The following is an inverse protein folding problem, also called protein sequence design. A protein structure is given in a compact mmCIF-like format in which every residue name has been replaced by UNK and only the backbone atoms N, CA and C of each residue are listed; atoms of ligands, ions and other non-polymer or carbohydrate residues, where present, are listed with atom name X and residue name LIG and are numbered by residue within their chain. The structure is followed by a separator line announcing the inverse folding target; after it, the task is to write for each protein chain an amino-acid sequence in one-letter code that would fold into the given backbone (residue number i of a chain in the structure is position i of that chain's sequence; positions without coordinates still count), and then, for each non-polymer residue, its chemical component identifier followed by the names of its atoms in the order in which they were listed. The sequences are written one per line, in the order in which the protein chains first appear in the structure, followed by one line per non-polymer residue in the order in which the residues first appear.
data_IF_618787734851
#
_entry.id   IF_618787734851
#
_cell.length_a   1.000
_cell.length_b   1.000
_cell.length_c   1.000
_cell.angle_alpha   90.00
_cell.angle_beta   90.00
_cell.angle_gamma   90.00
#
_symmetry.space_group_name_H-M   'P 1'
#
loop_
_entity.id
_entity.type
_entity.pdbx_description
1 polymer ?
#
# COMPACT_ATOMS: atom_id res chain seq x y z
N UNK A 1 -31.42 20.27 36.45
CA UNK A 1 -30.60 21.03 36.15
C UNK A 1 -29.95 20.16 34.79
N UNK A 2 -30.32 19.51 33.86
CA UNK A 2 -30.25 18.87 32.66
C UNK A 2 -29.27 19.21 31.71
N UNK A 3 -28.11 19.32 32.00
CA UNK A 3 -27.07 19.90 31.14
C UNK A 3 -27.18 18.89 29.83
N UNK A 4 -27.52 19.60 28.96
CA UNK A 4 -27.71 19.06 27.61
C UNK A 4 -26.41 19.59 26.54
N UNK A 5 -25.55 18.60 26.52
CA UNK A 5 -24.60 18.95 25.69
C UNK A 5 -25.09 19.06 24.03
N UNK A 6 -24.93 20.68 23.66
CA UNK A 6 -24.94 21.05 21.90
C UNK A 6 -23.88 20.25 21.32
N UNK A 7 -24.95 18.94 20.64
CA UNK A 7 -23.62 18.19 19.45
C UNK A 7 -23.09 19.47 18.61
N UNK A 8 -22.00 20.19 18.39
CA UNK A 8 -21.18 21.07 17.73
C UNK A 8 -21.43 20.08 16.34
N UNK A 9 -22.37 19.72 15.10
CA UNK A 9 -22.48 19.58 14.23
C UNK A 9 -20.99 20.76 13.66
N UNK A 10 -19.88 20.11 13.34
CA UNK A 10 -19.05 20.81 11.90
C UNK A 10 -20.16 20.93 11.01
N UNK A 11 -20.88 22.21 10.55
CA UNK A 11 -20.68 22.24 9.18
C UNK A 11 -19.92 22.61 8.62
N UNK A 12 -19.57 21.71 7.77
CA UNK A 12 -18.39 21.92 6.94
C UNK A 12 -18.47 22.86 5.89
N UNK A 13 -17.29 23.60 5.81
CA UNK A 13 -17.38 24.48 5.00
C UNK A 13 -17.25 24.20 3.53
N UNK A 14 -17.88 24.37 2.73
CA UNK A 14 -17.77 23.79 1.56
C UNK A 14 -16.69 23.37 0.63
N UNK A 15 -15.91 24.32 1.27
CA UNK A 15 -14.53 24.90 0.38
C UNK A 15 -12.95 24.82 1.29
N UNK A 16 -13.15 23.65 2.56
CA UNK A 16 -12.51 23.31 3.14
C UNK A 16 -11.73 22.06 2.78
N UNK A 17 -10.74 21.71 2.36
CA UNK A 17 -9.89 20.66 1.57
C UNK A 17 -9.22 20.03 3.03
N UNK A 18 -8.87 18.69 3.29
CA UNK A 18 -8.02 17.37 4.38
C UNK A 18 -6.55 18.09 3.87
N UNK A 19 -6.41 18.07 2.59
CA UNK A 19 -4.88 18.51 2.19
C UNK A 19 -4.64 19.52 2.29
N UNK A 20 -3.14 20.01 2.58
CA UNK A 20 -2.16 19.35 2.40
C UNK A 20 -1.59 18.20 3.50
N UNK A 21 -1.04 17.31 3.26
CA UNK A 21 -0.57 16.17 3.80
C UNK A 21 1.16 16.92 4.66
N UNK A 22 0.85 17.00 6.04
CA UNK A 22 2.36 17.59 6.71
C UNK A 22 2.77 16.27 7.47
N UNK A 23 3.53 15.86 7.05
CA UNK A 23 4.49 14.46 7.60
C UNK A 23 4.85 13.58 6.64
N UNK A 24 5.09 12.18 6.96
CA UNK A 24 5.41 11.58 6.24
C UNK A 24 4.43 10.69 5.85
N UNK A 25 4.42 9.92 4.81
CA UNK A 25 3.35 8.88 4.21
C UNK A 25 3.00 7.63 5.08
N UNK A 26 1.69 7.41 5.46
CA UNK A 26 1.42 6.26 6.40
C UNK A 26 0.95 5.35 5.93
N UNK A 27 0.55 3.72 5.73
CA UNK A 27 0.12 3.05 5.39
C UNK A 27 -0.22 2.27 6.81
N UNK A 28 -1.78 1.41 6.64
CA UNK A 28 -2.03 0.18 7.57
C UNK A 28 -1.24 -1.01 7.33
N UNK A 29 -1.02 -1.63 8.18
CA UNK A 29 -0.37 -2.98 8.16
C UNK A 29 -0.76 -4.17 7.43
N UNK A 30 -2.11 -4.32 7.51
CA UNK A 30 -2.71 -5.34 6.64
C UNK A 30 -2.56 -5.45 4.91
N UNK A 31 -3.30 -3.90 5.19
CA UNK A 31 -2.82 -3.41 3.47
C UNK A 31 -0.97 -3.47 3.16
N UNK A 32 0.10 -3.52 3.98
CA UNK A 32 0.91 -3.52 3.81
C UNK A 32 1.26 -4.83 3.55
N UNK A 33 1.01 -6.22 4.61
CA UNK A 33 1.09 -7.64 4.49
C UNK A 33 0.82 -8.06 3.70
N UNK A 34 -0.39 -7.81 3.21
CA UNK A 34 -1.03 -8.85 2.30
C UNK A 34 -1.37 -7.82 0.92
N UNK A 35 -1.60 -9.08 -0.14
CA UNK A 35 -1.60 -8.44 -1.73
C UNK A 35 -2.88 -8.38 -2.08
N UNK A 36 -3.56 -7.20 -1.78
CA UNK A 36 -4.52 -6.97 -2.31
C UNK A 36 -4.84 -5.74 -3.72
N UNK A 37 -3.44 -5.73 -3.93
CA UNK A 37 -3.59 -4.66 -5.47
C UNK A 37 -2.79 -5.89 -6.70
N UNK A 38 -3.25 -5.63 -7.42
CA UNK A 38 -2.45 -6.02 -9.02
C UNK A 38 -1.03 -5.53 -9.28
N UNK A 39 -0.23 -6.94 -9.29
CA UNK A 39 1.55 -6.16 -9.69
C UNK A 39 1.28 -5.57 -11.20
N UNK A 40 0.28 -6.10 -12.49
CA UNK A 40 0.42 -5.73 -13.39
C UNK A 40 0.01 -4.24 -14.03
N UNK A 41 1.01 -3.86 -15.12
CA UNK A 41 1.14 -2.33 -15.74
C UNK A 41 -0.24 -2.31 -16.32
N UNK A 42 -0.80 -3.57 -17.04
CA UNK A 42 -1.89 -3.56 -17.98
C UNK A 42 -2.58 -4.22 -16.79
N UNK A 43 -4.15 -3.61 -17.35
CA UNK A 43 -5.61 -4.16 -16.88
C UNK A 43 -5.56 -5.69 -16.08
N UNK A 44 -5.88 -5.83 -14.93
CA UNK A 44 -6.55 -7.20 -14.65
C UNK A 44 -7.74 -7.26 -14.65
N UNK A 45 -8.26 -8.26 -16.00
CA UNK A 45 -9.84 -8.57 -15.80
C UNK A 45 -10.48 -9.91 -15.20
N UNK A 46 -9.38 -10.49 -14.85
CA UNK A 46 -9.38 -12.01 -14.04
C UNK A 46 -10.00 -12.00 -12.38
N UNK A 47 -10.40 -13.00 -11.76
CA UNK A 47 -10.64 -12.49 -10.10
C UNK A 47 -8.83 -13.18 -9.83
N UNK A 48 -8.67 -12.36 -8.62
CA UNK A 48 -7.39 -13.11 -7.79
C UNK A 48 -8.26 -13.64 -6.46
N UNK A 49 -7.55 -14.98 -6.27
CA UNK A 49 -7.94 -15.43 -4.75
C UNK A 49 -6.70 -16.30 -4.52
N UNK A 50 -5.97 -15.05 -3.29
CA UNK A 50 -5.52 -15.53 -2.11
C UNK A 50 -5.78 -16.21 -0.94
N UNK A 51 -4.69 -17.48 -0.60
CA UNK A 51 -4.89 -18.23 0.70
C UNK A 51 -3.69 -18.57 1.12
N UNK A 52 -3.36 -18.31 2.29
CA UNK A 52 -2.10 -18.63 3.02
C UNK A 52 -2.28 -18.78 4.46
N UNK A 53 -2.41 -19.66 4.97
CA UNK A 53 -2.85 -20.08 6.60
C UNK A 53 -4.45 -20.18 6.47
N UNK A 54 -4.50 -19.41 7.53
CA UNK A 54 -5.94 -18.84 7.51
C UNK A 54 -6.52 -17.74 6.76
N UNK A 55 -5.49 -16.81 6.31
CA UNK A 55 -5.83 -15.92 5.45
C UNK A 55 -6.43 -16.04 4.61
N UNK A 56 -7.93 -15.76 3.90
CA UNK A 56 -8.28 -15.57 2.89
C UNK A 56 -9.19 -14.51 2.10
N UNK A 57 -8.20 -13.76 1.04
CA UNK A 57 -8.72 -12.79 0.20
C UNK A 57 -9.14 -13.27 -1.17
N UNK A 58 -10.32 -12.53 -1.73
CA UNK A 58 -10.69 -12.73 -3.06
C UNK A 58 -11.05 -11.27 -3.85
N UNK A 59 -10.42 -11.19 -4.65
CA UNK A 59 -10.62 -10.04 -5.62
C UNK A 59 -11.26 -10.08 -6.95
N UNK A 60 -12.39 -9.10 -7.06
CA UNK A 60 -12.73 -9.19 -8.52
C UNK A 60 -12.59 -7.96 -8.90
N UNK A 61 -12.35 -8.37 -10.38
CA UNK A 61 -12.34 -6.43 -11.21
C UNK A 61 -13.41 -5.75 -11.28
N UNK A 62 -13.54 -4.72 -11.84
CA UNK A 62 -14.92 -3.95 -12.46
C UNK A 62 -13.98 -4.24 -14.11
N UNK A 63 -14.67 -3.55 -14.70
CA UNK A 63 -14.74 -3.31 -15.75
C UNK A 63 -13.52 -2.60 -16.33
N UNK A 64 -13.14 -2.02 -15.50
CA UNK A 64 -11.26 -1.24 -15.53
C UNK A 64 -10.46 -2.11 -14.95
N UNK A 65 -11.02 -3.24 -14.38
CA UNK A 65 -9.77 -3.97 -13.75
C UNK A 65 -9.55 -4.05 -12.26
N UNK A 66 -9.12 -4.79 -12.01
CA UNK A 66 -8.33 -4.79 -10.49
C UNK A 66 -7.27 -3.60 -10.19
N UNK A 67 -7.42 -3.00 -9.26
CA UNK A 67 -6.76 -1.75 -8.41
C UNK A 67 -5.24 -2.03 -8.17
N UNK A 68 -4.60 -1.45 -9.06
CA UNK A 68 -3.41 -1.84 -9.02
C UNK A 68 -2.00 -1.19 -7.80
N UNK A 69 -0.98 -1.54 -7.71
CA UNK A 69 -0.08 -1.09 -6.88
C UNK A 69 0.29 -0.01 -7.03
N UNK A 70 -0.05 0.80 -8.72
CA UNK A 70 0.36 2.33 -8.23
C UNK A 70 -0.94 2.96 -7.72
N UNK A 71 -2.43 2.23 -7.66
CA UNK A 71 -3.47 3.20 -7.26
C UNK A 71 -3.23 2.92 -5.95
N UNK A 72 -2.55 1.79 -5.27
CA UNK A 72 -2.70 2.45 -3.41
C UNK A 72 -1.94 3.41 -3.42
N UNK A 73 -1.23 3.80 -3.72
CA UNK A 73 -0.80 5.18 -3.04
C UNK A 73 -2.10 6.24 -3.23
N UNK A 74 -2.89 6.37 -3.67
CA UNK A 74 -4.26 7.31 -3.06
C UNK A 74 -4.73 6.71 -2.01
N UNK A 75 -4.54 5.17 -1.25
CA UNK A 75 -5.16 4.80 -0.47
C UNK A 75 -4.07 5.31 0.46
N UNK A 76 -2.82 5.33 0.30
CA UNK A 76 -1.84 5.45 1.60
C UNK A 76 -1.97 7.27 1.95
N UNK A 77 -1.60 8.03 0.95
CA UNK A 77 -2.41 9.42 0.86
C UNK A 77 -3.55 9.46 1.85
N UNK A 78 -4.80 9.14 1.42
CA UNK A 78 -5.82 9.15 2.55
C UNK A 78 -6.09 8.72 3.46
N UNK A 79 -5.08 7.43 4.13
CA UNK A 79 -4.81 6.97 5.15
C UNK A 79 -3.73 7.84 5.81
N UNK A 80 -2.86 8.47 5.05
CA UNK A 80 -1.88 9.71 5.78
C UNK A 80 -2.57 10.88 6.50
N UNK A 81 -3.65 11.41 5.53
CA UNK A 81 -4.91 12.02 6.14
C UNK A 81 -5.44 11.96 7.19
N UNK A 82 -6.02 10.90 7.14
CA UNK A 82 -6.48 10.45 8.56
C UNK A 82 -5.94 10.17 9.76
N UNK A 83 -4.84 9.59 9.57
CA UNK A 83 -3.93 9.84 10.55
C UNK A 83 -3.15 10.99 11.53
N UNK A 84 -3.33 11.98 10.19
CA UNK A 84 -2.67 13.34 10.76
C UNK A 84 -4.26 13.90 11.43
N UNK A 85 -5.24 13.69 11.29
CA UNK A 85 -6.34 14.17 11.61
C UNK A 85 -6.55 13.60 13.03
N UNK A 86 -6.68 11.90 13.15
CA UNK A 86 -5.94 11.49 14.70
C UNK A 86 -5.36 11.93 15.26
N UNK A 87 -3.96 12.07 14.83
CA UNK A 87 -3.06 12.68 15.21
C UNK A 87 -3.37 14.32 16.12
N UNK A 88 -4.17 15.10 15.64
CA UNK A 88 -4.70 16.37 16.36
C UNK A 88 -5.41 16.42 17.39
N UNK A 89 -5.84 14.87 17.47
CA UNK A 89 -7.51 14.86 18.61
C UNK A 89 -8.89 15.13 17.67
N UNK A 90 -8.72 15.04 16.47
CA UNK A 90 -10.38 15.16 15.51
C UNK A 90 -10.68 14.16 15.64
N UNK A 91 -11.98 13.72 15.52
CA UNK A 91 -13.17 12.88 14.72
C UNK A 91 -13.03 12.59 13.70
N UNK A 92 -12.72 11.57 12.87
CA UNK A 92 -12.44 11.48 11.47
C UNK A 92 -13.37 10.64 11.02
N UNK A 93 -14.44 11.21 9.85
CA UNK A 93 -15.08 10.83 9.61
C UNK A 93 -14.58 9.80 8.27
N UNK A 94 -15.56 9.14 7.23
CA UNK A 94 -14.83 8.33 6.26
C UNK A 94 -14.56 9.06 5.26
N UNK A 95 -15.04 10.16 4.97
CA UNK A 95 -15.38 11.35 3.85
C UNK A 95 -13.86 12.09 3.48
N UNK A 96 -12.91 12.16 3.02
CA UNK A 96 -11.72 12.75 2.29
C UNK A 96 -12.17 13.88 1.21
N UNK A 97 -11.47 15.31 1.18
CA UNK A 97 -11.71 16.12 0.05
C UNK A 97 -10.02 16.69 -0.04
N UNK A 98 -9.30 16.35 -0.91
CA UNK A 98 -8.25 17.01 -1.52
C UNK A 98 -8.00 17.41 -2.61
N UNK A 99 -7.21 18.00 -2.78
CA UNK A 99 -6.52 18.51 -4.41
C UNK A 99 -5.53 17.23 -5.07
N UNK A 100 -5.60 16.94 -6.26
CA UNK A 100 -4.95 16.68 -6.76
C UNK A 100 -3.29 16.78 -7.04
N UNK A 101 -3.07 18.25 -6.80
CA UNK A 101 -1.68 19.14 -7.29
C UNK A 101 -0.87 18.29 -5.92
N UNK A 102 -1.87 17.89 -4.39
CA UNK A 102 -1.09 18.26 -3.12
C UNK A 102 -0.77 16.51 -3.11
N UNK A 103 -1.94 15.40 -3.28
CA UNK A 103 -1.49 14.40 -3.58
C UNK A 103 -0.13 13.96 -4.77
N UNK A 104 0.09 14.66 -6.01
CA UNK A 104 0.89 14.55 -6.78
C UNK A 104 2.36 14.94 -5.98
N UNK A 105 2.19 15.77 -5.55
CA UNK A 105 3.94 16.73 -4.89
C UNK A 105 3.99 15.56 -3.46
N UNK A 106 3.44 14.42 -3.01
CA UNK A 106 3.81 13.46 -2.22
C UNK A 106 3.91 12.16 -2.88
N UNK A 107 3.25 11.83 -3.64
CA UNK A 107 3.99 10.96 -4.55
C UNK A 107 5.15 11.00 -5.64
N UNK A 108 6.13 12.43 -5.66
CA UNK A 108 6.99 12.74 -6.45
C UNK A 108 6.85 13.46 -7.28
N UNK A 109 5.72 13.39 -8.12
CA UNK A 109 5.06 13.67 -9.16
C UNK A 109 5.27 15.36 -9.09
N UNK A 110 6.63 16.19 -10.22
CA UNK A 110 6.55 17.55 -9.62
C UNK A 110 6.02 18.52 -10.42
N UNK A 111 5.65 17.92 -11.41
CA UNK A 111 5.10 18.70 -12.65
C UNK A 111 3.88 17.22 -13.43
N UNK A 112 2.57 17.44 -13.02
CA UNK A 112 1.25 16.58 -13.67
C UNK A 112 0.82 17.19 -14.93
N UNK A 113 1.11 16.21 -15.92
CA UNK A 113 0.68 16.60 -16.95
C UNK A 113 -0.76 15.82 -17.22
N UNK A 114 -1.43 16.04 -18.77
CA UNK A 114 -2.88 15.42 -18.65
C UNK A 114 -3.39 13.79 -18.76
N UNK A 115 -1.94 13.65 -18.49
CA UNK A 115 -1.36 12.07 -18.70
C UNK A 115 -1.78 11.78 -17.68
N UNK A 116 -0.92 12.24 -16.07
CA UNK A 116 -0.92 12.03 -14.59
C UNK A 116 -2.71 12.34 -14.11
N UNK A 117 -3.18 13.27 -14.88
CA UNK A 117 -4.55 13.25 -14.53
C UNK A 117 -5.45 12.04 -14.34
N UNK A 118 -5.69 11.90 -15.83
CA UNK A 118 -6.32 10.91 -16.36
C UNK A 118 -5.65 9.46 -15.95
N UNK A 119 -4.31 9.10 -15.48
CA UNK A 119 -3.89 8.05 -14.73
C UNK A 119 -5.13 8.24 -13.35
N UNK A 120 -4.43 9.46 -12.33
CA UNK A 120 -4.88 9.37 -11.07
C UNK A 120 -6.75 9.50 -11.47
N UNK A 121 -7.44 10.12 -12.33
CA UNK A 121 -8.89 9.38 -12.32
C UNK A 121 -9.40 7.93 -12.68
N UNK A 122 -8.41 7.49 -13.64
CA UNK A 122 -8.38 5.63 -13.63
C UNK A 122 -8.13 5.10 -12.58
N UNK A 123 -7.67 5.39 -11.67
CA UNK A 123 -7.13 4.90 -10.22
C UNK A 123 -8.26 5.00 -9.85
N UNK A 124 -9.09 6.01 -9.49
CA UNK A 124 -10.07 6.13 -8.55
C UNK A 124 -11.03 5.46 -9.24
N UNK A 125 -11.59 5.24 -10.13
CA UNK A 125 -12.75 4.18 -10.61
C UNK A 125 -12.00 2.76 -10.88
N UNK A 126 -10.73 2.66 -10.64
CA UNK A 126 -10.54 0.86 -10.72
C UNK A 126 -10.81 0.99 -8.69
N UNK A 127 -10.00 1.88 -8.15
CA UNK A 127 -10.27 1.68 -6.74
C UNK A 127 -11.85 1.64 -6.29
N UNK A 128 -12.90 2.45 -6.43
CA UNK A 128 -14.32 2.16 -6.35
C UNK A 128 -15.19 1.09 -7.41
N UNK A 129 -14.44 0.49 -7.96
CA UNK A 129 -14.84 -0.44 -8.84
C UNK A 129 -14.22 -1.86 -8.47
N UNK A 130 -13.15 -2.25 -7.68
CA UNK A 130 -12.41 -3.69 -7.36
C UNK A 130 -13.48 -3.66 -6.27
N UNK A 131 -13.95 -5.01 -6.25
CA UNK A 131 -14.56 -6.04 -5.08
C UNK A 131 -13.89 -6.53 -4.15
N UNK A 132 -13.27 -6.54 -3.02
CA UNK A 132 -12.80 -7.33 -1.90
C UNK A 132 -13.75 -7.83 -0.83
N UNK A 133 -13.48 -9.01 -1.14
CA UNK A 133 -13.86 -10.28 0.42
C UNK A 133 -12.74 -10.80 1.26
N UNK A 134 -13.00 -10.40 2.11
CA UNK A 134 -11.78 -11.24 3.02
C UNK A 134 -12.24 -11.44 4.44
N UNK A 135 -11.23 -12.57 5.30
CA UNK A 135 -11.57 -12.76 6.82
C UNK A 135 -10.76 -12.24 8.15
N UNK A 136 -9.66 -11.17 7.23
CA UNK A 136 -8.68 -10.10 7.95
C UNK A 136 -9.44 -9.70 8.94
N UNK A 137 -9.79 -9.43 10.30
CA UNK A 137 -10.55 -8.73 11.40
C UNK A 137 -10.17 -7.36 11.24
N UNK A 138 -10.92 -6.20 11.53
CA UNK A 138 -10.14 -5.05 11.97
C UNK A 138 -11.00 -4.43 13.10
N UNK A 139 -10.47 -3.62 14.44
CA UNK A 139 -11.48 -3.22 14.87
C UNK A 139 -12.41 -4.06 15.63
N UNK A 140 -11.70 -5.26 15.84
CA UNK A 140 -12.23 -6.78 16.25
C UNK A 140 -13.60 -7.06 15.61
N UNK A 141 -14.00 -6.81 14.75
CA UNK A 141 -14.96 -6.99 13.84
C UNK A 141 -14.66 -7.56 12.45
N UNK A 142 -15.14 -9.11 12.00
CA UNK A 142 -15.55 -9.60 10.67
C UNK A 142 -15.97 -9.29 10.06
N UNK A 143 -15.92 -8.83 8.55
CA UNK A 143 -17.04 -8.25 7.78
C UNK A 143 -17.43 -9.59 6.53
N UNK A 144 -18.50 -9.50 6.75
CA UNK A 144 -18.88 -10.97 5.77
C UNK A 144 -19.82 -10.52 4.84
N UNK A 145 -18.90 -9.83 3.62
CA UNK A 145 -19.04 -9.31 2.58
C UNK A 145 -18.16 -8.93 1.44
N UNK A 146 -18.43 -8.20 0.41
CA UNK A 146 -18.03 -7.48 -0.65
C UNK A 146 -17.50 -5.93 -0.28
N UNK A 147 -16.55 -5.19 -0.31
CA UNK A 147 -16.49 -3.44 -0.35
C UNK A 147 -15.37 -3.59 -1.40
N UNK A 148 -15.97 -2.34 -1.54
CA UNK A 148 -14.59 -1.39 -2.70
C UNK A 148 -13.51 -0.32 -1.59
N UNK A 149 -12.44 -0.37 -2.09
CA UNK A 149 -11.46 0.52 -1.19
C UNK A 149 -12.00 2.16 -1.24
N UNK A 150 -13.09 2.29 -2.23
CA UNK A 150 -13.64 3.83 -1.93
C UNK A 150 -15.43 3.49 -2.19
N UNK A 151 -16.14 3.90 -1.28
CA UNK A 151 -17.87 3.20 -1.82
C UNK A 151 -17.87 4.55 -2.75
N UNK A 152 -17.45 5.63 -2.20
CA UNK A 152 -17.64 6.82 -3.61
C UNK A 152 -16.11 7.21 -3.69
N UNK A 153 -16.12 8.02 -5.08
CA UNK A 153 -15.11 8.79 -5.66
C UNK A 153 -15.41 9.90 -6.31
N UNK A 154 -15.61 11.18 -6.09
CA UNK A 154 -15.90 11.80 -7.02
C UNK A 154 -15.10 13.25 -7.61
N UNK A 155 -14.19 13.21 -9.00
CA UNK A 155 -13.64 14.40 -9.16
C UNK A 155 -14.31 15.44 -9.67
N UNK A 156 -14.03 16.37 -8.77
CA UNK A 156 -15.09 17.57 -9.67
C UNK A 156 -14.17 18.81 -10.37
N UNK A 157 -14.68 19.00 -11.48
CA UNK A 157 -14.10 20.12 -12.42
C UNK A 157 -14.78 21.20 -12.44
N UNK A 158 -13.97 22.68 -12.58
CA UNK A 158 -13.74 23.96 -13.04
C UNK A 158 -13.85 24.06 -14.28
N UNK A 159 -15.23 24.66 -14.98
CA UNK A 159 -14.68 25.10 -16.50
C UNK A 159 -13.83 26.65 -16.35
N UNK A 160 -13.23 26.60 -16.93
CA UNK A 160 -11.98 28.07 -17.44
C UNK A 160 -12.92 28.11 -18.94
N UNK A 161 -12.56 29.67 -18.86
CA UNK A 161 -12.93 30.40 -19.92
C UNK A 161 -12.46 30.12 -21.17
N UNK A 162 -11.30 29.65 -21.70
CA UNK A 162 -10.67 29.04 -22.87
C UNK A 162 -11.49 27.83 -22.85
N UNK A 163 -12.68 27.32 -22.14
CA UNK A 163 -13.18 25.94 -22.53
C UNK A 163 -12.66 24.56 -22.02
N UNK A 164 -11.72 24.76 -21.17
CA UNK A 164 -11.10 23.99 -20.63
C UNK A 164 -11.05 23.15 -19.48
N UNK A 165 -11.54 21.68 -18.74
CA UNK A 165 -11.71 21.47 -17.47
C UNK A 165 -10.35 21.61 -16.63
N UNK A 166 -10.27 21.91 -15.46
CA UNK A 166 -9.59 22.05 -14.78
C UNK A 166 -10.32 20.75 -13.60
N UNK A 167 -9.58 20.24 -13.17
CA UNK A 167 -9.97 19.55 -11.89
C UNK A 167 -9.72 20.34 -10.47
N UNK A 168 -10.40 20.43 -9.64
CA UNK A 168 -10.42 21.39 -8.72
C UNK A 168 -10.08 20.94 -7.55
N UNK A 169 -10.84 20.03 -7.16
CA UNK A 169 -10.39 18.83 -6.15
C UNK A 169 -11.24 17.29 -6.57
N UNK A 170 -11.40 16.37 -5.35
CA UNK A 170 -11.54 14.75 -5.55
C UNK A 170 -11.81 14.86 -3.88
N UNK A 171 -13.19 14.29 -4.02
CA UNK A 171 -13.58 14.28 -2.90
C UNK A 171 -14.16 12.17 -2.87
N UNK A 172 -13.83 11.66 -1.74
CA UNK A 172 -13.45 10.42 -1.89
C UNK A 172 -14.59 9.93 -0.01
N UNK A 173 -15.04 8.66 -0.35
CA UNK A 173 -15.46 8.13 0.49
C UNK A 173 -14.80 6.79 0.98
N UNK A 174 -13.93 6.58 1.79
CA UNK A 174 -13.32 5.12 2.43
C UNK A 174 -14.06 4.23 3.22
N UNK A 175 -13.91 3.06 2.23
CA UNK A 175 -14.70 1.76 3.44
C UNK A 175 -14.47 1.83 4.77
N UNK A 176 -15.54 1.31 5.51
CA UNK A 176 -15.77 0.89 6.87
C UNK A 176 -14.75 0.32 6.98
N UNK A 177 -14.15 -0.98 6.36
CA UNK A 177 -13.13 -2.08 6.45
C UNK A 177 -11.52 -1.43 6.69
N UNK A 178 -11.21 -0.13 6.31
CA UNK A 178 -10.02 0.76 6.19
C UNK A 178 -10.41 1.97 7.47
N UNK A 179 -10.92 2.49 7.12
CA UNK A 179 -11.31 2.97 8.06
C UNK A 179 -11.17 2.45 9.92
N UNK A 180 -12.20 1.37 9.88
CA UNK A 180 -11.40 1.00 11.62
C UNK A 180 -10.35 0.38 11.30
N UNK A 181 -9.99 -0.35 10.41
CA UNK A 181 -8.34 -0.06 11.13
C UNK A 181 -7.58 0.60 11.38
N UNK A 182 -7.55 1.58 10.14
CA UNK A 182 -6.79 3.11 10.84
C UNK A 182 -7.28 2.97 12.09
N UNK A 183 -8.31 3.44 12.29
CA UNK A 183 -9.26 4.04 13.60
C UNK A 183 -8.68 2.70 14.75
N UNK A 184 -8.93 2.51 15.17
CA UNK A 184 -9.06 1.22 16.05
C UNK A 184 -7.47 0.28 16.28
N UNK A 185 -6.79 0.01 14.96
CA UNK A 185 -5.83 -0.83 15.76
C UNK A 185 -4.72 -0.29 15.62
N UNK A 186 -4.52 0.62 14.99
CA UNK A 186 -3.61 1.56 15.14
C UNK A 186 -2.01 1.39 14.86
N UNK A 187 -2.36 0.17 14.18
CA UNK A 187 -0.81 -0.23 13.31
C UNK A 187 -0.69 0.34 11.91
N UNK A 188 -0.26 1.90 12.20
CA UNK A 188 0.20 2.91 11.06
C UNK A 188 1.79 3.06 11.10
N UNK A 189 2.26 2.69 9.55
CA UNK A 189 3.57 2.65 9.86
C UNK A 189 4.03 3.94 8.69
N UNK A 190 5.15 4.55 8.51
CA UNK A 190 5.36 5.44 7.80
C UNK A 190 6.45 5.04 7.10
N UNK A 191 6.67 5.25 5.58
CA UNK A 191 7.19 4.60 4.61
C UNK A 191 8.15 5.89 4.16
N UNK A 192 8.84 5.22 3.83
CA UNK A 192 10.40 6.34 2.88
C UNK A 192 9.64 6.86 1.71
N UNK A 193 10.23 7.99 1.80
CA UNK A 193 9.80 9.14 0.81
C UNK A 193 9.91 8.52 -0.35
N UNK A 194 11.23 7.50 -0.85
CA UNK A 194 11.75 6.91 -2.04
C UNK A 194 10.95 5.48 -2.37
N UNK A 195 9.92 5.44 -1.65
CA UNK A 195 9.07 3.87 -2.02
C UNK A 195 8.62 4.20 -3.38
N UNK A 196 7.73 5.62 -3.68
CA UNK A 196 7.13 5.74 -4.69
C UNK A 196 7.68 5.34 -6.30
N UNK A 197 8.99 5.68 -6.06
CA UNK A 197 10.16 5.15 -6.92
C UNK A 197 10.14 4.07 -7.37
N UNK A 198 9.73 2.86 -6.50
CA UNK A 198 9.74 1.61 -6.34
C UNK A 198 9.09 0.79 -7.69
N UNK A 199 9.08 -0.21 -7.96
CA UNK A 199 8.39 -0.94 -8.88
C UNK A 199 7.13 -1.96 -8.09
N UNK A 200 6.37 -2.31 -8.83
CA UNK A 200 5.03 -3.63 -8.26
C UNK A 200 5.51 -4.26 -7.06
N UNK A 201 6.54 -4.72 -7.50
CA UNK A 201 7.26 -5.93 -6.83
C UNK A 201 8.52 -5.73 -5.46
N UNK A 202 9.25 -4.28 -6.03
CA UNK A 202 9.98 -3.91 -5.07
C UNK A 202 8.84 -3.19 -3.90
N UNK A 203 7.91 -2.53 -4.40
CA UNK A 203 7.08 -2.07 -3.25
C UNK A 203 6.39 -2.86 -2.32
N UNK A 204 5.67 -4.25 -3.11
CA UNK A 204 5.68 -5.19 -2.24
C UNK A 204 6.46 -5.74 -0.78
N UNK A 205 8.09 -5.99 -1.75
CA UNK A 205 9.17 -6.64 -1.09
C UNK A 205 9.42 -4.94 0.11
N UNK A 206 9.34 -3.94 -0.15
CA UNK A 206 9.59 -3.27 0.94
C UNK A 206 8.16 -3.15 1.98
N UNK A 207 7.49 -3.57 1.69
CA UNK A 207 6.35 -3.68 2.09
C UNK A 207 6.27 -4.97 3.32
N UNK A 208 6.31 -6.25 2.72
CA UNK A 208 6.74 -7.19 3.15
C UNK A 208 7.87 -7.04 4.56
N UNK A 209 8.85 -6.74 3.87
CA UNK A 209 9.71 -5.95 5.04
C UNK A 209 9.92 -5.10 6.19
N UNK A 210 8.91 -4.75 5.86
CA UNK A 210 8.63 -3.36 6.91
C UNK A 210 7.49 -3.82 7.96
N UNK A 211 6.39 -4.98 7.56
CA UNK A 211 6.02 -5.99 8.41
C UNK A 211 6.47 -6.70 8.96
N UNK A 212 7.64 -6.92 8.56
CA UNK A 212 8.30 -8.45 9.45
C UNK A 212 9.69 -8.07 10.15
N UNK A 213 10.14 -7.59 9.26
CA UNK A 213 11.52 -6.83 9.97
C UNK A 213 11.51 -5.90 11.35
N UNK A 214 11.46 -6.47 11.84
CA UNK A 214 11.31 -5.73 13.25
C UNK A 214 12.52 -5.48 14.20
N UNK A 215 13.23 -4.87 13.58
CA UNK A 215 15.09 -4.46 13.55
C UNK A 215 15.99 -5.26 13.62
N UNK A 216 15.16 -6.79 13.16
CA UNK A 216 16.01 -7.99 12.96
C UNK A 216 15.61 -8.43 11.18
N UNK A 217 16.92 -9.07 10.80
CA UNK A 217 16.53 -9.60 9.73
C UNK A 217 15.33 -10.87 9.24
N UNK A 218 14.47 -11.09 8.36
CA UNK A 218 13.69 -12.73 8.09
C UNK A 218 14.04 -13.26 6.81
N UNK A 219 14.20 -14.40 7.44
CA UNK A 219 14.40 -14.97 6.15
C UNK A 219 12.75 -15.82 5.75
N UNK A 220 13.01 -16.07 4.39
CA UNK A 220 11.75 -16.37 3.87
C UNK A 220 11.63 -17.55 2.75
N UNK A 221 11.42 -18.91 2.79
CA UNK A 221 11.32 -19.72 1.43
C UNK A 221 10.43 -18.82 0.57
N UNK A 222 11.39 -19.52 -0.86
CA UNK A 222 11.06 -17.96 -2.12
C UNK A 222 9.51 -18.31 -2.50
N UNK A 223 9.24 -19.39 -2.22
CA UNK A 223 7.78 -19.74 -2.60
C UNK A 223 6.40 -19.08 -1.18
N UNK A 224 6.49 -18.76 -0.11
CA UNK A 224 6.23 -18.27 0.74
C UNK A 224 6.38 -16.63 0.25
N UNK A 225 7.42 -16.14 0.20
CA UNK A 225 7.64 -14.86 -0.79
C UNK A 225 6.86 -14.43 -1.42
N UNK A 226 6.72 -15.28 -2.65
CA UNK A 226 6.07 -15.46 -3.80
C UNK A 226 4.36 -15.23 -3.55
N UNK A 227 3.94 -16.04 -2.43
CA UNK A 227 2.33 -15.95 -2.46
C UNK A 227 2.57 -14.50 -1.69
N UNK A 228 3.19 -14.30 -0.71
CA UNK A 228 2.98 -12.93 0.38
C UNK A 228 3.09 -11.60 -0.43
N UNK A 229 3.87 -11.56 -1.96
CA UNK A 229 3.65 -10.48 -2.56
C UNK A 229 2.73 -10.69 -3.46
N UNK A 230 2.12 -11.62 -3.74
CA UNK A 230 0.77 -11.90 -4.54
C UNK A 230 1.43 -11.92 -6.12
N UNK A 231 2.91 -12.60 -6.29
CA UNK A 231 3.16 -12.92 -7.82
C UNK A 231 2.58 -14.03 -8.39
N UNK A 232 1.95 -13.89 -9.94
CA UNK A 232 1.43 -14.96 -10.58
C UNK A 232 2.90 -15.82 -11.28
N UNK A 233 3.92 -15.05 -11.32
CA UNK A 233 5.10 -15.63 -12.28
C UNK A 233 5.28 -16.88 -11.93
N UNK A 234 5.85 -18.01 -12.61
CA UNK A 234 6.53 -18.47 -12.05
C UNK A 234 7.64 -18.76 -11.41
N UNK A 235 8.11 -19.47 -10.16
CA UNK A 235 9.50 -19.18 -9.43
C UNK A 235 10.42 -19.17 -9.56
N UNK A 236 11.05 -19.24 -10.99
CA UNK A 236 12.19 -19.49 -11.45
C UNK A 236 12.19 -17.82 -12.30
N UNK A 237 11.37 -17.45 -12.73
CA UNK A 237 11.20 -16.01 -12.76
C UNK A 237 10.93 -15.32 -11.92
N UNK A 238 10.32 -15.50 -11.24
CA UNK A 238 10.53 -14.65 -9.85
C UNK A 238 11.56 -14.61 -8.70
N UNK A 239 12.69 -15.79 -9.12
CA UNK A 239 13.67 -15.74 -8.42
C UNK A 239 14.96 -15.10 -9.33
N UNK A 240 14.58 -15.23 -10.63
CA UNK A 240 15.37 -14.14 -11.80
C UNK A 240 15.33 -12.55 -11.21
N UNK A 241 13.76 -12.29 -11.09
CA UNK A 241 13.57 -10.70 -10.39
C UNK A 241 13.97 -10.68 -8.96
N UNK A 242 13.96 -11.18 -8.05
CA UNK A 242 14.52 -10.96 -7.30
C UNK A 242 16.13 -10.73 -7.07
N UNK A 243 16.92 -11.66 -8.09
CA UNK A 243 18.33 -11.13 -8.31
C UNK A 243 18.80 -9.97 -8.81
N UNK A 244 17.76 -9.52 -9.68
CA UNK A 244 17.68 -8.28 -10.02
C UNK A 244 17.48 -7.42 -9.31
N UNK A 245 16.37 -7.56 -8.48
CA UNK A 245 16.50 -6.43 -7.28
C UNK A 245 17.28 -6.45 -6.17
N UNK A 246 18.20 -7.61 -5.62
CA UNK A 246 19.30 -7.52 -4.95
C UNK A 246 20.21 -7.44 -5.76
N UNK A 247 20.65 -7.24 -7.26
CA UNK A 247 21.54 -6.51 -7.65
C UNK A 247 21.30 -5.42 -8.05
N UNK A 248 20.16 -4.41 -8.08
CA UNK A 248 20.39 -3.22 -8.26
C UNK A 248 20.03 -2.46 -6.76
N UNK A 249 20.07 -3.50 -5.19
CA UNK A 249 20.46 -2.62 -4.20
C UNK A 249 19.15 -1.55 -3.67
N UNK A 250 18.08 -1.05 -4.85
CA UNK A 250 17.29 0.18 -4.36
C UNK A 250 16.54 0.50 -3.71
N UNK A 251 16.27 -1.12 -2.97
CA UNK A 251 15.02 -0.97 -1.71
C UNK A 251 15.68 -0.05 -0.81
N UNK A 252 14.66 0.86 -0.33
CA UNK A 252 15.03 2.17 0.63
C UNK A 252 14.61 1.54 2.24
N UNK A 253 15.60 1.59 3.47
CA UNK A 253 15.96 0.90 4.65
C UNK A 253 16.00 -0.15 4.63
N UNK A 254 15.64 -1.28 3.56
CA UNK A 254 15.70 -2.62 3.57
C UNK A 254 16.81 -3.43 2.72
N UNK A 255 17.51 -4.63 2.54
CA UNK A 255 17.92 -5.30 1.76
C UNK A 255 17.39 -6.75 1.66
N UNK A 256 17.48 -6.97 0.22
CA UNK A 256 17.34 -8.61 0.02
C UNK A 256 18.21 -9.16 -0.48
N UNK A 257 18.74 -10.03 0.08
CA UNK A 257 19.83 -11.65 -0.40
C UNK A 257 19.18 -12.40 -0.71
N UNK A 258 19.54 -12.88 -1.64
CA UNK A 258 19.03 -14.58 -1.91
C UNK A 258 20.46 -15.60 -1.52
N UNK A 259 19.76 -16.98 -0.68
CA UNK A 259 20.49 -17.64 -0.67
C UNK A 259 20.10 -19.17 -0.92
N UNK A 260 21.22 -20.27 -1.35
CA UNK A 260 20.66 -21.17 -1.89
C UNK A 260 21.16 -22.08 -0.32
N UNK A 261 20.63 -22.78 0.28
CA UNK A 261 20.14 -23.65 1.55
C UNK A 261 20.09 -25.03 1.33
N UNK A 262 20.92 -25.96 1.62
CA UNK A 262 20.59 -27.76 1.66
C UNK A 262 19.63 -27.83 2.73
N UNK A 263 18.09 -28.83 2.13
CA UNK A 263 17.03 -28.92 2.92
C UNK A 263 17.99 -30.11 4.22
N UNK A 264 18.07 -29.33 5.72
CA UNK A 264 18.12 -30.42 6.47
C UNK A 264 17.55 -31.78 6.47
N UNK A 265 16.83 -32.17 6.15
CA UNK A 265 16.13 -33.18 5.75
C UNK A 265 15.89 -32.93 4.45
N UNK A 266 16.66 -34.60 3.86
CA UNK A 266 16.69 -35.24 2.38
C UNK A 266 14.97 -34.98 1.91
N UNK A 267 14.80 -34.62 1.05
CA UNK A 267 13.08 -34.58 0.62
C UNK A 267 13.10 -35.76 -1.17
N UNK A 268 12.35 -35.92 -0.89
CA UNK A 268 12.36 -37.54 -2.20
C UNK A 268 11.02 -36.82 -2.96
N UNK A 269 11.14 -37.16 -4.25
CA UNK A 269 10.16 -36.99 -5.51
C UNK A 269 9.49 -38.04 -5.22
N UNK A 270 8.11 -37.70 -5.79
CA UNK A 270 7.20 -38.77 -5.88
C UNK A 270 7.37 -40.18 -6.21
N UNK A 271 8.88 -40.68 -6.47
CA UNK A 271 9.04 -41.72 -7.05
C UNK A 271 10.43 -42.26 -5.80
N UNK A 272 10.58 -41.53 -4.96
CA UNK A 272 11.78 -41.73 -3.84
C UNK A 272 12.69 -40.87 -4.12
N UNK A 273 13.06 -40.98 -5.08
CA UNK A 273 14.85 -39.84 -5.30
C UNK A 273 15.02 -38.90 -4.76
N UNK A 274 15.94 -39.12 -4.12
CA UNK A 274 16.42 -37.99 -3.08
C UNK A 274 16.70 -36.86 -4.21
N UNK A 275 15.97 -35.54 -3.74
CA UNK A 275 16.43 -34.11 -4.27
C UNK A 275 17.24 -33.84 -3.69
N UNK A 276 18.73 -33.57 -4.42
CA UNK A 276 19.62 -32.78 -4.25
C UNK A 276 19.71 -31.46 -4.68
N UNK A 277 18.23 -30.58 -5.07
CA UNK A 277 18.09 -29.36 -5.44
C UNK A 277 18.60 -28.74 -4.28
N UNK A 278 19.17 -27.37 -4.24
CA UNK A 278 19.36 -26.85 -2.92
C UNK A 278 17.94 -26.07 -3.07
N UNK A 279 17.54 -25.33 -1.70
CA UNK A 279 16.20 -24.83 -1.76
C UNK A 279 16.69 -23.01 -1.69
N UNK A 280 15.91 -22.60 -2.07
CA UNK A 280 15.92 -20.95 -2.30
C UNK A 280 15.21 -20.32 -1.31
N UNK A 281 16.31 -19.51 -0.26
CA UNK A 281 15.37 -18.32 1.04
C UNK A 281 16.06 -17.23 0.05
N UNK A 282 15.47 -16.19 1.08
CA UNK A 282 15.40 -14.80 0.52
C UNK A 282 15.49 -14.32 1.69
N UNK A 283 16.60 -13.27 2.05
CA UNK A 283 16.47 -12.44 3.70
C UNK A 283 16.06 -11.29 3.28
N UNK A 284 14.99 -10.71 4.02
CA UNK A 284 14.96 -9.15 4.09
C UNK A 284 15.59 -8.86 5.53
N UNK A 285 16.52 -7.93 5.25
CA UNK A 285 17.39 -7.36 6.53
C UNK A 285 16.66 -6.22 6.40
N UNK A 286 16.82 -5.38 7.38
CA UNK A 286 16.81 -4.03 7.23
C UNK A 286 18.45 -3.35 6.82
N UNK A 287 18.83 -2.06 6.83
CA UNK A 287 19.49 -0.95 6.60
C UNK A 287 20.31 -1.04 7.92
N UNK A 288 21.37 -1.02 8.02
CA UNK A 288 21.70 -0.20 9.45
C UNK A 288 21.66 1.27 9.46
N UNK A 289 21.58 1.65 10.16
CA UNK A 289 21.26 3.77 10.38
C UNK A 289 22.53 3.61 10.15
N UNK A 290 23.02 4.34 8.95
CA UNK A 290 24.57 4.83 9.27
C UNK A 290 24.93 5.79 10.33
N UNK A 291 25.80 5.93 11.61
CA UNK A 291 25.68 6.95 12.05
C UNK A 291 25.72 8.21 11.56
N UNK A 292 24.75 8.98 12.42
CA UNK A 292 24.56 10.39 11.88
C UNK A 292 26.37 10.59 11.97
N UNK A 293 26.67 10.89 10.69
CA UNK A 293 27.85 11.60 10.87
C UNK A 293 27.87 13.13 11.58
N UNK A 294 29.13 12.92 12.71
CA UNK A 294 29.29 13.68 13.89
C UNK A 294 29.84 14.49 12.99
N UNK A 295 29.02 15.95 12.63
CA UNK A 295 30.08 17.47 12.26
C UNK A 295 31.04 17.60 13.20
N UNK A 296 31.97 17.41 13.19
CA UNK A 296 33.00 17.73 14.32
C UNK A 296 33.10 19.21 13.74
N UNK A 297 32.50 19.82 14.69
CA UNK A 297 32.64 21.58 14.87
C UNK A 297 34.38 21.39 15.46
N UNK A 298 34.67 21.88 14.22
CA UNK A 298 36.36 22.81 14.25
C UNK A 298 36.48 24.01 14.86
N UNK A 299 36.59 23.72 16.05
CA UNK A 299 36.91 25.22 16.75
C UNK A 299 38.44 25.42 16.70
N UNK A 300 38.18 26.73 15.75
CA UNK A 300 39.96 27.18 15.92
C UNK A 300 39.64 28.70 15.77
#
# INVERSE_FOLDING_TARGET
MTNKQAVILKQGNLFEVDSPLHGKVRGERSVMDFPFFALSKVAVLKPLDYKLGNVSIQIRPSATGIATMYDKEIILYIASLMAQEIGRGGEVDQEFTFTAHDFFRITGVARPGKRDYQRFTDALERLQGTQIKTNIQTGSQIDRGWFSWLSEAAANYTRLPNGEEQLRNVKVRLCAWLHRAIQRDGHIYSYHHDYFRLGTIERRLYEIAHCHCDGEEVEMPLDLLSAKVGSTASLAKFKQHLKDVEADDRLPEYRVTLKDVIPAEGRTDSRGRRISKPDTVVLLAPRQKKPATAVLEATA
#
